data_IF_231949165348
#
_entry.id   IF_231949165348
#
_cell.length_a   1.000
_cell.length_b   1.000
_cell.length_c   1.000
_cell.angle_alpha   90.00
_cell.angle_beta   90.00
_cell.angle_gamma   90.00
#
_symmetry.space_group_name_H-M   'P 1'
#
loop_
_entity.id
_entity.type
_entity.pdbx_description
1 polymer ?
#
# COMPACT_ATOMS: atom_id res chain seq x y z
N UNK A 1 6.45 6.44 -49.91
CA UNK A 1 7.89 7.16 -49.18
C UNK A 1 7.29 7.37 -47.57
N UNK A 2 6.17 7.29 -46.94
CA UNK A 2 5.58 7.60 -45.65
C UNK A 2 6.10 6.73 -44.53
N UNK A 3 5.65 5.51 -45.17
CA UNK A 3 5.74 4.28 -44.33
C UNK A 3 7.54 3.87 -43.84
N UNK A 4 8.19 4.16 -44.54
CA UNK A 4 9.67 4.08 -43.81
C UNK A 4 9.74 4.98 -42.46
N UNK A 5 8.98 5.85 -42.48
CA UNK A 5 9.23 6.63 -41.55
C UNK A 5 8.77 6.35 -39.67
N UNK A 6 7.44 5.49 -40.31
CA UNK A 6 6.68 5.23 -38.83
C UNK A 6 7.58 3.88 -37.61
N UNK A 7 8.72 3.66 -39.10
CA UNK A 7 9.13 2.62 -37.93
C UNK A 7 10.21 2.98 -36.60
N UNK A 8 10.35 4.01 -36.52
CA UNK A 8 11.08 5.03 -35.53
C UNK A 8 10.36 5.38 -34.35
N UNK A 9 9.17 5.12 -34.11
CA UNK A 9 8.25 5.54 -32.99
C UNK A 9 8.42 3.81 -32.25
N UNK A 10 8.85 4.54 -30.69
CA UNK A 10 8.43 3.23 -29.98
C UNK A 10 7.32 2.55 -29.43
N UNK A 11 8.20 0.94 -28.98
CA UNK A 11 7.42 0.19 -28.85
C UNK A 11 5.53 0.49 -28.52
N UNK A 12 5.44 1.11 -27.20
CA UNK A 12 4.16 2.30 -26.65
C UNK A 12 3.72 2.31 -27.49
N UNK A 13 3.60 3.81 -28.19
CA UNK A 13 2.60 4.35 -29.61
C UNK A 13 2.18 3.33 -30.56
N UNK A 14 3.31 2.62 -30.82
CA UNK A 14 2.42 1.05 -31.62
C UNK A 14 2.06 0.27 -30.87
N UNK A 15 0.98 0.32 -29.59
CA UNK A 15 0.37 -0.45 -28.56
C UNK A 15 -0.80 0.56 -28.63
N UNK A 16 -0.39 1.78 -28.27
CA UNK A 16 -1.76 2.30 -28.24
C UNK A 16 -2.58 2.70 -29.44
N UNK A 17 -1.73 3.03 -30.87
CA UNK A 17 -2.23 3.31 -31.64
C UNK A 17 -3.10 2.05 -32.51
N UNK A 18 -2.50 0.72 -32.76
CA UNK A 18 -3.12 -0.78 -32.65
C UNK A 18 -4.54 -0.69 -32.23
N UNK A 19 -4.41 -0.15 -30.81
CA UNK A 19 -5.94 -0.82 -29.86
C UNK A 19 -7.10 0.20 -30.20
N UNK A 20 -6.35 1.65 -30.53
CA UNK A 20 -7.55 2.69 -30.87
C UNK A 20 -7.93 2.15 -32.91
N UNK A 21 -6.95 2.13 -33.28
CA UNK A 21 -7.19 0.98 -35.22
C UNK A 21 -7.82 0.01 -35.35
N UNK A 22 -7.75 -0.95 -33.99
CA UNK A 22 -8.66 -1.80 -33.69
C UNK A 22 -10.30 -1.78 -33.31
N UNK A 23 -10.31 -1.00 -32.51
CA UNK A 23 -11.93 -0.73 -32.38
C UNK A 23 -12.76 0.30 -33.22
N UNK A 24 -12.28 0.80 -34.16
CA UNK A 24 -12.67 1.48 -35.34
C UNK A 24 -12.73 0.98 -36.77
N UNK A 25 -13.62 0.24 -36.77
CA UNK A 25 -13.97 -0.61 -37.84
C UNK A 25 -13.70 0.01 -39.54
N UNK A 26 -14.49 1.39 -39.25
CA UNK A 26 -14.24 2.70 -40.01
C UNK A 26 -13.48 2.73 -40.21
N UNK A 27 -12.26 3.37 -39.57
CA UNK A 27 -10.64 3.97 -40.32
C UNK A 27 -10.10 2.79 -40.33
N UNK A 28 -10.12 1.36 -39.94
CA UNK A 28 -9.63 0.37 -40.50
C UNK A 28 -9.75 -0.18 -41.97
N UNK A 29 -10.85 -0.08 -42.22
CA UNK A 29 -11.20 -0.40 -43.51
C UNK A 29 -11.37 0.89 -44.57
N UNK A 30 -11.02 1.95 -44.22
CA UNK A 30 -10.45 2.93 -45.17
C UNK A 30 -8.31 2.83 -45.44
N UNK A 31 -8.01 2.50 -44.46
CA UNK A 31 -6.56 2.40 -44.56
C UNK A 31 -5.85 1.10 -45.27
N UNK A 32 -6.81 0.09 -44.95
CA UNK A 32 -6.28 -1.02 -45.75
C UNK A 32 -7.02 -1.13 -47.47
N UNK A 33 -6.62 -0.15 -48.07
CA UNK A 33 -7.36 0.04 -49.35
C UNK A 33 -6.25 -1.02 -50.51
N UNK A 34 -7.16 -2.04 -50.17
CA UNK A 34 -6.63 -3.37 -51.30
C UNK A 34 -8.21 -3.94 -51.47
N UNK A 35 -8.61 -3.59 -52.91
CA UNK A 35 -9.65 -4.79 -53.98
C UNK A 35 -10.79 -4.67 -52.42
N UNK A 36 -11.45 -3.47 -51.96
CA UNK A 36 -13.18 -3.66 -51.29
C UNK A 36 -13.75 -4.64 -51.91
N UNK A 37 -14.61 -5.63 -51.39
CA UNK A 37 -15.37 -6.77 -51.51
C UNK A 37 -16.61 -6.03 -52.42
N UNK A 38 -17.05 -5.82 -53.65
CA UNK A 38 -18.58 -5.30 -53.95
C UNK A 38 -19.66 -4.91 -52.98
N UNK A 39 -19.97 -5.58 -51.82
CA UNK A 39 -20.96 -5.54 -50.82
C UNK A 39 -20.17 -4.62 -49.67
N UNK A 40 -18.86 -4.35 -49.41
CA UNK A 40 -18.34 -3.60 -48.63
C UNK A 40 -17.95 -2.11 -48.71
N UNK A 41 -17.81 -2.23 -50.79
CA UNK A 41 -17.91 -0.70 -51.40
C UNK A 41 -19.24 -0.12 -51.48
N UNK A 42 -20.36 -1.11 -51.37
CA UNK A 42 -21.56 -0.45 -51.26
C UNK A 42 -22.09 0.54 -49.93
N UNK A 43 -21.39 -0.63 -49.41
CA UNK A 43 -21.44 0.26 -47.55
C UNK A 43 -20.96 1.45 -47.26
N UNK A 44 -19.70 1.35 -47.58
CA UNK A 44 -18.83 2.57 -48.08
C UNK A 44 -19.69 4.10 -48.19
N UNK A 45 -20.35 3.49 -49.93
CA UNK A 45 -20.74 4.35 -50.35
C UNK A 45 -21.96 5.16 -50.28
N UNK A 46 -22.59 4.00 -48.91
CA UNK A 46 -23.82 4.57 -48.55
C UNK A 46 -23.24 5.25 -47.62
N UNK A 47 -22.39 4.87 -46.97
CA UNK A 47 -21.86 5.58 -45.93
C UNK A 47 -21.72 7.52 -45.86
N UNK A 48 -21.20 7.38 -47.49
CA UNK A 48 -20.71 8.82 -47.92
C UNK A 48 -21.99 9.56 -48.80
N UNK A 49 -22.42 8.72 -49.26
CA UNK A 49 -24.04 9.21 -49.42
C UNK A 49 -24.41 9.69 -48.62
N UNK A 50 -25.11 9.42 -47.52
CA UNK A 50 -25.69 9.67 -46.05
C UNK A 50 -24.89 10.28 -45.50
N UNK A 51 -23.66 10.90 -45.37
CA UNK A 51 -22.70 11.87 -44.96
C UNK A 51 -23.17 13.14 -45.66
N UNK A 52 -23.22 12.91 -47.09
CA UNK A 52 -23.23 13.98 -47.96
C UNK A 52 -24.67 14.84 -47.66
N UNK A 53 -25.77 13.95 -48.22
CA UNK A 53 -27.17 14.10 -47.74
C UNK A 53 -27.10 14.66 -46.07
N UNK A 54 -26.87 14.45 -45.02
CA UNK A 54 -26.53 15.00 -43.83
C UNK A 54 -26.18 16.47 -43.60
N UNK A 55 -25.31 16.54 -44.55
CA UNK A 55 -24.58 17.81 -44.48
C UNK A 55 -25.30 19.19 -44.95
N UNK A 56 -26.42 18.61 -46.20
CA UNK A 56 -27.16 19.24 -46.66
C UNK A 56 -28.15 19.38 -46.07
N UNK A 57 -28.73 18.37 -44.96
CA UNK A 57 -30.10 18.73 -44.25
C UNK A 57 -29.76 19.48 -42.80
N UNK A 58 -28.25 19.41 -42.64
CA UNK A 58 -28.02 20.05 -41.03
C UNK A 58 -28.22 18.93 -39.71
N UNK A 59 -28.95 17.89 -40.25
CA UNK A 59 -29.45 16.92 -39.17
C UNK A 59 -29.88 15.58 -39.75
N UNK A 60 -30.37 14.57 -38.98
CA UNK A 60 -30.61 13.13 -39.52
C UNK A 60 -31.32 12.68 -40.98
N UNK A 61 -30.60 12.07 -41.57
CA UNK A 61 -31.11 12.39 -43.15
C UNK A 61 -32.77 11.60 -43.04
N UNK A 62 -33.69 11.65 -43.94
CA UNK A 62 -34.87 11.34 -43.89
C UNK A 62 -35.85 11.21 -42.58
N UNK A 63 -35.60 11.90 -41.21
CA UNK A 63 -36.20 12.56 -40.07
C UNK A 63 -37.67 13.39 -40.67
N UNK A 64 -38.28 12.23 -40.32
CA UNK A 64 -39.99 13.53 -40.86
C UNK A 64 -40.22 14.26 -39.67
N UNK A 65 -41.25 14.73 -39.45
CA UNK A 65 -41.72 15.88 -38.36
C UNK A 65 -41.90 15.18 -36.74
N UNK A 66 -42.48 14.37 -37.49
CA UNK A 66 -42.18 13.57 -36.07
C UNK A 66 -41.94 13.07 -35.30
N UNK A 67 -39.64 12.35 -35.78
CA UNK A 67 -38.60 12.71 -35.47
C UNK A 67 -38.40 13.93 -34.46
N UNK A 68 -38.57 14.83 -35.24
CA UNK A 68 -38.23 16.29 -34.56
C UNK A 68 -39.34 16.25 -32.91
N UNK A 69 -40.74 16.03 -33.53
CA UNK A 69 -41.28 15.82 -32.27
C UNK A 69 -41.04 15.13 -30.92
N UNK A 70 -40.65 13.88 -31.31
CA UNK A 70 -40.15 12.88 -30.08
C UNK A 70 -38.90 13.58 -29.53
N UNK A 71 -37.80 14.13 -30.38
CA UNK A 71 -36.85 14.41 -30.20
C UNK A 71 -36.98 15.62 -28.93
N UNK A 72 -38.29 16.08 -29.42
CA UNK A 72 -38.70 17.78 -28.66
C UNK A 72 -39.18 17.63 -27.16
N UNK A 73 -39.72 16.03 -27.35
CA UNK A 73 -40.69 15.86 -25.96
C UNK A 73 -39.69 14.84 -25.24
N UNK A 74 -38.43 13.82 -25.73
CA UNK A 74 -37.64 13.51 -24.82
C UNK A 74 -36.54 14.52 -24.06
N UNK A 75 -36.06 15.91 -24.98
CA UNK A 75 -35.40 16.81 -24.55
C UNK A 75 -36.33 17.21 -23.22
N UNK A 76 -37.45 17.52 -23.55
CA UNK A 76 -38.69 18.33 -22.31
C UNK A 76 -38.86 17.21 -21.16
N UNK A 77 -38.62 15.97 -21.21
CA UNK A 77 -38.85 15.25 -20.15
C UNK A 77 -37.44 15.07 -19.09
N UNK A 78 -36.19 15.07 -20.00
CA UNK A 78 -34.59 14.98 -19.66
C UNK A 78 -34.52 16.96 -19.03
N UNK A 79 -34.79 17.90 -19.44
CA UNK A 79 -34.80 19.19 -18.81
C UNK A 79 -36.00 19.26 -17.53
N UNK A 80 -36.83 18.65 -17.45
CA UNK A 80 -37.68 17.71 -16.31
C UNK A 80 -37.01 17.53 -15.11
N UNK A 81 -36.70 16.44 -15.44
CA UNK A 81 -35.57 15.30 -14.49
C UNK A 81 -34.59 15.76 -14.05
N UNK A 82 -33.89 16.48 -14.85
CA UNK A 82 -32.46 16.97 -14.49
C UNK A 82 -31.44 18.16 -14.59
N UNK A 83 -32.69 19.29 -14.30
CA UNK A 83 -33.29 20.90 -13.75
C UNK A 83 -32.92 21.55 -15.30
N UNK A 84 -32.34 23.07 -14.58
CA UNK A 84 -32.31 24.28 -15.87
C UNK A 84 -30.33 24.19 -16.01
N UNK A 85 -30.31 23.32 -16.12
CA UNK A 85 -28.76 23.58 -16.64
C UNK A 85 -28.41 23.26 -17.70
N UNK A 86 -27.28 23.58 -18.61
CA UNK A 86 -26.70 23.54 -19.73
C UNK A 86 -26.46 21.89 -20.13
N UNK A 87 -27.76 21.39 -20.65
CA UNK A 87 -27.29 20.03 -20.89
C UNK A 87 -26.25 19.62 -21.76
N UNK A 88 -25.18 20.56 -22.34
CA UNK A 88 -24.27 20.03 -23.25
C UNK A 88 -22.92 20.59 -21.68
N UNK A 89 -23.04 20.94 -20.50
CA UNK A 89 -22.28 21.16 -19.90
C UNK A 89 -22.74 19.58 -18.63
N UNK A 90 -21.14 18.80 -18.53
CA UNK A 90 -21.21 17.81 -17.72
C UNK A 90 -21.13 18.50 -15.80
N UNK A 91 -21.95 18.25 -15.10
CA UNK A 91 -21.56 18.77 -14.13
C UNK A 91 -20.16 18.38 -13.01
N UNK A 92 -20.55 19.79 -12.73
CA UNK A 92 -18.99 19.41 -11.91
C UNK A 92 -19.48 19.05 -10.33
N UNK A 93 -18.77 18.07 -10.43
CA UNK A 93 -19.11 17.14 -8.49
C UNK A 93 -18.00 17.71 -7.82
N UNK A 94 -18.07 18.40 -6.53
CA UNK A 94 -17.42 19.06 -5.82
C UNK A 94 -18.04 17.81 -4.64
N UNK A 95 -16.85 16.87 -4.14
CA UNK A 95 -17.13 15.81 -3.44
C UNK A 95 -15.89 16.37 -2.01
N UNK A 96 -17.05 16.77 -1.36
CA UNK A 96 -16.25 17.47 -0.15
C UNK A 96 -16.60 16.67 1.12
N UNK A 97 -16.15 15.45 1.32
CA UNK A 97 -15.65 14.22 2.22
C UNK A 97 -14.63 14.79 2.98
N UNK A 98 -15.40 14.90 4.92
CA UNK A 98 -14.63 15.82 5.53
C UNK A 98 -13.24 14.87 6.05
N UNK A 99 -13.57 13.61 6.01
CA UNK A 99 -11.77 12.45 6.48
C UNK A 99 -11.13 12.76 4.73
N UNK A 100 -11.48 12.93 3.88
CA UNK A 100 -10.87 13.10 2.80
C UNK A 100 -10.24 14.63 2.50
N UNK A 101 -10.59 15.41 3.69
CA UNK A 101 -10.17 16.93 3.68
C UNK A 101 -8.95 16.96 4.64
N UNK A 102 -9.31 16.21 6.03
CA UNK A 102 -7.93 15.64 6.71
C UNK A 102 -6.68 15.57 6.02
N UNK A 103 -7.14 14.18 5.48
CA UNK A 103 -5.93 12.97 4.95
C UNK A 103 -5.47 14.43 3.57
N UNK A 104 -6.33 15.17 2.97
CA UNK A 104 -5.72 16.15 1.80
C UNK A 104 -4.67 17.21 2.17
N UNK A 105 -5.17 17.74 3.39
CA UNK A 105 -4.54 19.03 4.60
C UNK A 105 -3.13 17.66 5.10
N UNK A 106 -2.92 16.94 5.72
CA UNK A 106 -1.66 16.59 5.95
C UNK A 106 -1.11 16.16 4.61
N UNK A 107 -1.34 15.58 3.82
CA UNK A 107 -0.46 15.88 2.03
C UNK A 107 0.06 17.23 1.92
N UNK A 108 -1.05 17.77 1.66
CA UNK A 108 -0.57 19.36 1.54
C UNK A 108 1.01 19.99 2.40
N UNK A 109 0.80 19.77 3.61
CA UNK A 109 2.07 20.14 4.94
C UNK A 109 3.04 18.84 4.87
N UNK A 110 2.67 17.80 4.13
CA UNK A 110 4.18 16.89 3.88
C UNK A 110 4.84 17.36 2.48
N UNK A 111 4.19 17.68 1.56
CA UNK A 111 4.80 18.22 0.32
C UNK A 111 5.90 19.71 0.89
N UNK A 112 4.47 20.48 1.77
CA UNK A 112 5.55 21.73 2.37
C UNK A 112 6.43 21.70 2.58
N UNK A 113 6.46 20.84 3.77
CA UNK A 113 8.04 20.33 4.37
C UNK A 113 8.83 20.09 3.66
N UNK A 114 8.55 19.08 2.89
CA UNK A 114 9.78 18.27 2.08
C UNK A 114 9.89 19.50 0.93
N UNK A 115 9.46 20.71 0.45
CA UNK A 115 9.82 21.51 -0.33
C UNK A 115 10.81 22.75 0.46
N UNK A 116 10.01 22.56 1.80
CA UNK A 116 11.50 23.82 2.98
C UNK A 116 12.43 23.01 2.78
N UNK A 117 12.87 21.74 3.21
CA UNK A 117 13.85 20.79 3.50
C UNK A 117 14.87 20.56 1.86
N UNK A 118 14.04 20.36 1.39
CA UNK A 118 14.72 20.96 -0.06
C UNK A 118 15.56 22.26 -0.55
N UNK A 119 15.15 23.43 -0.31
CA UNK A 119 14.71 25.13 0.05
C UNK A 119 16.24 25.07 0.85
N UNK A 120 16.54 24.29 1.76
CA UNK A 120 17.58 24.62 2.73
C UNK A 120 18.69 24.28 2.38
N UNK A 121 18.53 23.44 1.09
CA UNK A 121 19.62 22.86 0.11
C UNK A 121 20.20 23.35 -0.82
N UNK A 122 19.83 24.62 -1.19
CA UNK A 122 20.24 25.01 -2.92
C UNK A 122 21.04 24.68 -3.87
N UNK A 123 22.74 24.17 -3.26
CA UNK A 123 23.66 23.68 -3.79
C UNK A 123 23.77 22.31 -3.75
N UNK A 124 23.85 21.69 -5.16
CA UNK A 124 24.10 20.14 -5.11
C UNK A 124 25.90 19.80 -4.71
N UNK A 125 25.85 19.18 -3.68
CA UNK A 125 27.17 18.36 -2.96
C UNK A 125 27.28 17.03 -4.13
N UNK A 126 28.66 16.97 -4.01
CA UNK A 126 29.02 15.62 -4.82
C UNK A 126 29.17 14.82 -3.31
N UNK A 127 28.72 13.01 -3.61
CA UNK A 127 29.05 12.27 -2.49
C UNK A 127 29.64 10.80 -3.28
N UNK A 128 30.13 10.34 -2.47
CA UNK A 128 30.77 9.02 -2.96
C UNK A 128 29.88 7.62 -2.05
N UNK A 129 29.57 6.69 -2.85
CA UNK A 129 28.64 5.56 -2.55
C UNK A 129 29.36 4.55 -2.69
N UNK A 130 30.13 3.85 -2.06
CA UNK A 130 30.90 2.53 -2.45
C UNK A 130 29.71 1.47 -2.09
N UNK A 131 29.63 0.43 -3.27
CA UNK A 131 28.56 -0.89 -3.34
C UNK A 131 29.51 -1.88 -2.80
N UNK A 132 29.22 -2.65 -1.71
CA UNK A 132 29.62 -3.51 -0.98
C UNK A 132 29.66 -5.12 -1.67
N UNK A 133 28.46 -5.26 -2.47
CA UNK A 133 28.26 -6.83 -3.16
C UNK A 133 28.62 -6.33 -4.60
N UNK A 134 29.16 -5.49 -4.99
CA UNK A 134 29.21 -5.26 -6.52
C UNK A 134 29.78 -6.10 -7.54
N UNK A 135 29.45 -6.80 -8.62
CA UNK A 135 29.96 -7.35 -9.63
C UNK A 135 31.42 -7.34 -9.99
N UNK A 136 31.78 -5.99 -10.06
CA UNK A 136 33.12 -5.83 -9.54
C UNK A 136 33.92 -4.95 -8.21
N UNK A 137 34.20 -5.85 -7.68
CA UNK A 137 35.18 -5.52 -6.14
C UNK A 137 35.35 -4.02 -5.93
N UNK A 138 34.46 -3.03 -5.14
CA UNK A 138 34.85 -1.88 -5.27
C UNK A 138 33.94 -0.60 -5.60
N UNK A 139 32.81 -1.18 -6.87
CA UNK A 139 31.98 -0.13 -7.59
C UNK A 139 32.02 0.99 -6.75
N UNK A 140 32.75 2.00 -7.11
CA UNK A 140 32.01 3.41 -6.62
C UNK A 140 31.09 4.32 -7.36
N UNK A 141 30.05 4.97 -6.96
CA UNK A 141 29.63 5.69 -7.48
C UNK A 141 29.27 7.62 -7.08
N UNK A 142 29.18 8.05 -7.45
CA UNK A 142 29.72 9.63 -7.68
C UNK A 142 28.25 10.51 -8.23
N UNK A 143 27.55 10.49 -6.84
CA UNK A 143 26.21 10.78 -6.64
C UNK A 143 25.63 12.47 -5.99
N UNK A 144 24.42 12.51 -6.24
CA UNK A 144 24.62 14.03 -5.97
C UNK A 144 23.58 14.04 -4.17
N UNK A 145 24.41 14.71 -2.71
CA UNK A 145 24.09 14.32 -1.48
C UNK A 145 22.33 14.97 -1.42
N UNK A 146 21.55 14.63 -0.84
CA UNK A 146 20.41 15.09 -0.38
C UNK A 146 19.32 14.70 -1.80
N UNK A 147 19.57 14.26 -2.87
CA UNK A 147 18.73 13.73 -4.16
C UNK A 147 18.86 12.60 -4.58
N UNK A 148 20.00 11.93 -4.43
CA UNK A 148 20.52 10.70 -5.41
C UNK A 148 19.54 9.75 -4.01
N UNK A 149 19.25 8.66 -4.75
CA UNK A 149 18.76 7.81 -3.53
C UNK A 149 19.15 5.94 -3.65
N UNK A 150 19.12 5.27 -2.75
CA UNK A 150 19.90 3.83 -3.44
C UNK A 150 19.04 3.40 -4.64
N UNK A 151 17.73 3.55 -5.21
CA UNK A 151 17.07 3.47 -6.27
C UNK A 151 17.96 3.68 -7.59
N UNK A 152 18.80 5.30 -7.39
CA UNK A 152 19.67 5.48 -8.13
C UNK A 152 20.54 5.09 -8.33
N UNK A 153 21.13 4.68 -7.10
CA UNK A 153 22.22 3.40 -7.61
C UNK A 153 21.91 2.04 -8.05
N UNK A 154 20.80 1.41 -7.80
CA UNK A 154 20.47 0.51 -8.68
C UNK A 154 20.08 0.40 -9.59
N UNK A 155 19.79 1.60 -10.46
CA UNK A 155 19.47 2.10 -11.70
C UNK A 155 20.89 2.04 -12.75
N UNK A 156 22.09 2.44 -11.70
CA UNK A 156 23.14 2.46 -12.73
C UNK A 156 24.15 0.99 -12.31
N UNK A 157 23.20 0.49 -11.71
CA UNK A 157 23.99 -1.34 -11.76
C UNK A 157 23.55 -1.95 -12.79
N UNK A 158 21.87 -2.18 -12.90
CA UNK A 158 21.36 -3.09 -13.96
C UNK A 158 19.31 -2.59 -13.78
N UNK A 159 19.00 -2.86 -14.74
CA UNK A 159 17.46 -3.18 -14.71
C UNK A 159 16.97 -4.36 -13.28
N UNK A 160 18.03 -5.31 -13.43
CA UNK A 160 17.58 -6.52 -12.63
C UNK A 160 17.62 -5.95 -11.14
N UNK A 161 18.65 -5.12 -10.83
CA UNK A 161 18.46 -4.56 -9.52
C UNK A 161 17.68 -3.23 -9.34
N UNK A 162 17.45 -2.91 -9.87
CA UNK A 162 16.37 -1.88 -10.39
C UNK A 162 14.79 -2.26 -9.55
N UNK A 163 14.22 -3.70 -10.43
CA UNK A 163 13.21 -4.45 -10.08
C UNK A 163 13.60 -5.33 -8.94
N UNK A 164 14.25 -5.79 -8.68
CA UNK A 164 14.22 -7.26 -7.64
C UNK A 164 15.05 -6.22 -6.05
N UNK A 165 15.72 -4.87 -6.40
CA UNK A 165 16.05 -4.43 -4.54
C UNK A 165 14.99 -3.64 -4.27
N UNK A 166 14.30 -3.86 -2.78
CA UNK A 166 13.42 -3.53 -1.93
C UNK A 166 13.88 -2.76 -0.87
N UNK A 167 14.81 -2.60 -0.25
CA UNK A 167 15.71 -1.98 0.90
C UNK A 167 17.37 -2.09 0.30
N UNK A 168 17.80 -0.73 0.88
CA UNK A 168 19.40 -1.10 0.64
C UNK A 168 19.43 -0.97 2.37
N UNK A 169 20.76 -1.44 2.39
CA UNK A 169 21.67 -1.19 3.77
C UNK A 169 22.53 -0.53 3.25
N UNK A 170 22.24 1.02 4.46
CA UNK A 170 23.36 2.16 4.41
C UNK A 170 24.03 1.85 5.19
N UNK A 171 25.58 2.01 5.74
CA UNK A 171 26.37 1.99 6.87
C UNK A 171 25.81 0.80 7.47
N UNK A 172 25.21 -0.31 7.01
CA UNK A 172 24.71 -1.20 7.87
C UNK A 172 23.54 -0.79 8.34
N UNK A 173 22.75 0.15 8.05
CA UNK A 173 21.41 0.18 8.63
C UNK A 173 20.23 0.38 7.59
N UNK A 174 19.35 -0.19 7.66
CA UNK A 174 18.02 -0.40 6.90
C UNK A 174 18.11 1.22 6.37
N UNK A 175 17.53 1.10 5.51
CA UNK A 175 17.39 2.51 4.41
C UNK A 175 16.35 2.23 3.15
N UNK A 176 15.37 2.95 3.06
CA UNK A 176 13.92 3.04 2.29
C UNK A 176 14.53 3.53 0.44
N UNK A 177 14.40 2.76 -0.48
CA UNK A 177 15.06 2.80 -2.04
C UNK A 177 15.02 4.31 -2.37
N UNK A 178 13.49 4.67 -1.69
CA UNK A 178 13.58 6.16 -2.36
C UNK A 178 13.82 7.16 -1.29
N UNK A 179 14.74 7.39 -0.09
CA UNK A 179 14.80 8.12 0.87
C UNK A 179 16.52 8.61 0.21
N UNK A 180 16.69 10.21 0.20
CA UNK A 180 17.44 10.47 -0.20
C UNK A 180 18.72 10.17 0.52
N UNK A 181 20.15 9.68 -0.40
CA UNK A 181 21.36 9.68 0.78
C UNK A 181 22.01 11.11 0.72
N UNK A 182 22.40 11.18 2.27
CA UNK A 182 22.82 12.67 2.61
C UNK A 182 24.29 12.95 2.75
N UNK A 183 24.69 11.67 2.98
CA UNK A 183 26.60 11.87 2.82
C UNK A 183 27.21 10.78 2.13
N UNK A 184 28.54 10.57 2.25
CA UNK A 184 29.29 9.45 1.50
C UNK A 184 28.76 8.26 2.30
N UNK A 185 28.81 7.35 1.50
CA UNK A 185 28.12 6.01 2.25
C UNK A 185 28.39 4.63 1.68
N UNK A 186 28.48 3.51 2.29
CA UNK A 186 28.75 2.61 1.86
C UNK A 186 27.18 1.49 1.57
N UNK A 187 26.52 1.09 0.75
CA UNK A 187 25.73 0.25 0.14
C UNK A 187 25.80 -0.93 -0.27
N UNK A 188 24.88 -1.52 0.26
CA UNK A 188 24.67 -2.64 0.15
C UNK A 188 22.77 -3.21 -0.45
N UNK A 189 22.19 -3.44 -1.46
CA UNK A 189 21.17 -3.35 -1.75
C UNK A 189 20.09 -5.11 -1.49
N UNK A 190 19.38 -5.06 -0.93
CA UNK A 190 18.67 -5.69 -0.27
C UNK A 190 17.07 -6.00 -1.36
N UNK A 191 17.05 -7.71 -1.44
CA UNK A 191 16.23 -8.48 -1.92
C UNK A 191 15.18 -9.40 -0.77
N UNK A 192 13.81 -9.70 -1.82
CA UNK A 192 13.49 -10.84 -1.09
C UNK A 192 13.95 -12.07 -0.89
N UNK A 193 14.75 -12.58 -2.02
CA UNK A 193 15.64 -13.95 -2.10
C UNK A 193 16.75 -13.59 -1.88
N UNK A 194 17.59 -12.98 -0.66
CA UNK A 194 18.53 -13.14 -0.50
C UNK A 194 18.96 -14.05 0.83
N UNK A 195 19.72 -14.10 1.11
CA UNK A 195 19.97 -15.60 2.55
C UNK A 195 19.73 -14.31 3.82
N UNK A 196 19.28 -12.92 4.08
CA UNK A 196 19.13 -13.06 5.25
C UNK A 196 17.84 -11.85 4.89
N UNK A 197 16.99 -12.14 4.56
CA UNK A 197 15.87 -10.90 4.05
C UNK A 197 14.88 -10.40 5.37
N UNK A 198 15.59 -11.09 6.60
CA UNK A 198 14.73 -10.39 7.59
C UNK A 198 14.19 -8.85 8.21
N UNK A 199 15.27 -7.70 7.10
CA UNK A 199 15.02 -6.25 7.28
C UNK A 199 13.73 -6.08 5.80
N UNK A 200 13.96 -6.90 4.87
CA UNK A 200 13.12 -6.82 4.13
C UNK A 200 11.95 -6.98 4.27
N UNK A 201 11.59 -8.15 4.77
CA UNK A 201 10.38 -9.02 5.56
C UNK A 201 9.77 -7.95 6.66
N UNK A 202 10.23 -7.36 7.57
CA UNK A 202 9.98 -6.25 7.93
C UNK A 202 9.26 -5.20 7.87
N UNK A 203 10.01 -4.33 6.77
CA UNK A 203 9.89 -3.33 6.02
C UNK A 203 8.55 -3.76 5.12
N UNK A 204 8.24 -5.03 4.86
CA UNK A 204 7.43 -5.43 3.66
C UNK A 204 5.74 -5.52 4.41
N UNK A 205 6.08 -5.92 5.67
CA UNK A 205 5.02 -6.17 6.43
C UNK A 205 4.41 -4.66 7.22
N UNK A 206 5.51 -3.86 7.47
CA UNK A 206 5.19 -2.08 7.94
C UNK A 206 4.63 -1.82 6.66
N UNK A 207 4.69 -1.61 5.56
CA UNK A 207 4.20 -0.88 4.28
C UNK A 207 2.67 -1.70 4.14
N UNK A 208 2.81 -2.59 4.15
CA UNK A 208 1.07 -3.94 4.08
C UNK A 208 0.20 -3.07 5.20
N UNK A 209 1.02 -3.03 6.26
CA UNK A 209 -0.45 -2.83 7.53
C UNK A 209 -0.64 -0.85 7.17
N UNK A 210 0.35 -0.42 6.70
CA UNK A 210 0.04 1.15 6.60
C UNK A 210 -0.88 1.05 5.04
N UNK A 211 -0.77 0.23 4.09
CA UNK A 211 -2.00 0.30 3.33
C UNK A 211 -3.02 -0.19 3.60
N UNK A 212 -3.14 -1.09 4.75
CA UNK A 212 -4.32 -1.72 5.46
C UNK A 212 -5.13 -0.41 5.91
N UNK A 213 -4.58 0.49 6.69
CA UNK A 213 -5.01 1.59 7.38
C UNK A 213 -5.31 2.35 6.10
N UNK A 214 -4.81 2.51 5.21
CA UNK A 214 -5.35 3.61 4.23
C UNK A 214 -6.49 3.06 3.39
N UNK A 215 -7.01 1.38 3.42
CA UNK A 215 -7.98 1.00 3.00
C UNK A 215 -9.21 1.06 3.49
N UNK A 216 -8.74 0.64 4.91
CA UNK A 216 -9.90 0.81 5.87
C UNK A 216 -10.71 2.41 6.47
N UNK A 217 -9.37 3.30 6.00
CA UNK A 217 -9.96 4.54 6.16
C UNK A 217 -10.58 4.91 5.05
N UNK A 218 -10.89 4.69 3.44
CA UNK A 218 -11.15 4.88 2.54
C UNK A 218 -12.73 4.26 2.36
N UNK A 219 -12.58 2.83 3.34
CA UNK A 219 -13.79 1.73 2.73
C UNK A 219 -15.55 2.06 3.20
N UNK A 220 -15.19 3.41 4.62
CA UNK A 220 -16.12 3.62 5.51
C UNK A 220 -16.85 4.42 4.99
N UNK A 221 -18.41 5.07 5.04
CA UNK A 221 -18.83 5.53 4.65
C UNK A 221 -18.52 7.10 5.73
N UNK A 222 -18.46 8.61 4.57
CA UNK A 222 -18.06 9.62 5.14
C UNK A 222 -18.82 10.21 6.98
N UNK A 223 -19.94 9.46 7.16
CA UNK A 223 -21.32 9.51 7.79
C UNK A 223 -20.47 8.88 9.42
N UNK A 224 -19.31 7.83 9.02
CA UNK A 224 -19.24 6.88 10.26
C UNK A 224 -17.41 7.13 10.66
N UNK A 225 -17.21 8.08 11.24
CA UNK A 225 -15.55 8.40 11.34
C UNK A 225 -14.89 6.86 11.60
N UNK A 226 -13.65 7.20 11.17
CA UNK A 226 -12.94 6.05 11.29
C UNK A 226 -11.37 6.70 11.94
N UNK A 227 -10.71 6.05 12.87
CA UNK A 227 -9.53 6.87 13.47
C UNK A 227 -8.89 5.59 13.66
N UNK A 228 -7.51 6.17 12.88
CA UNK A 228 -6.82 5.31 12.44
C UNK A 228 -5.41 5.44 13.81
N UNK A 229 -4.92 3.93 14.86
CA UNK A 229 -4.23 4.79 15.91
C UNK A 229 -3.28 4.10 15.78
N UNK A 230 -2.35 2.45 15.79
CA UNK A 230 -1.10 1.99 15.42
C UNK A 230 -1.24 1.17 14.73
N UNK A 231 -0.30 0.74 13.92
CA UNK A 231 0.43 -0.28 13.12
C UNK A 231 1.01 -1.13 14.36
N UNK A 232 0.69 -2.39 15.16
CA UNK A 232 1.77 -2.94 15.91
C UNK A 232 2.54 -3.67 15.21
N UNK A 233 3.69 -3.61 15.31
CA UNK A 233 4.71 -4.15 15.10
C UNK A 233 4.38 -6.14 15.25
N UNK A 234 4.12 -6.86 14.03
CA UNK A 234 4.46 -8.11 14.72
C UNK A 234 5.32 -8.78 13.93
N UNK A 235 5.58 -9.85 14.52
CA UNK A 235 6.64 -10.88 13.48
C UNK A 235 6.12 -11.29 12.31
N UNK A 236 7.01 -11.48 11.21
CA UNK A 236 6.74 -12.36 9.90
C UNK A 236 6.01 -13.41 10.41
N UNK A 237 6.41 -14.22 11.13
CA UNK A 237 6.20 -15.55 12.02
C UNK A 237 4.65 -15.09 12.42
N UNK A 238 4.16 -14.76 12.85
CA UNK A 238 2.82 -14.52 13.37
C UNK A 238 1.62 -14.59 12.33
N UNK A 239 2.34 -14.68 11.13
CA UNK A 239 1.05 -15.05 10.21
C UNK A 239 -0.12 -13.88 9.50
N UNK A 240 0.19 -12.84 10.16
CA UNK A 240 -0.65 -11.69 9.75
C UNK A 240 -0.23 -10.29 10.00
N UNK A 241 -0.49 -9.34 9.28
CA UNK A 241 -0.20 -7.88 9.77
C UNK A 241 -0.89 -7.07 10.08
N UNK A 242 -1.19 -6.48 11.28
CA UNK A 242 -2.69 -5.76 11.93
C UNK A 242 -2.28 -4.00 11.56
N UNK A 243 -3.12 -3.89 11.90
CA UNK A 243 -3.74 -2.18 12.47
C UNK A 243 -4.63 -2.42 13.18
N UNK A 244 -5.04 -1.68 14.06
CA UNK A 244 -5.37 -0.66 15.44
C UNK A 244 -6.40 0.26 14.99
N UNK A 245 -8.01 0.38 14.70
CA UNK A 245 -8.54 0.96 14.22
C UNK A 245 -9.40 1.24 15.25
N UNK A 246 -10.03 2.48 15.77
CA UNK A 246 -11.56 2.92 16.27
C UNK A 246 -12.50 3.17 15.50
N UNK A 247 -13.85 2.46 15.28
CA UNK A 247 -14.96 2.64 14.84
C UNK A 247 -15.59 3.85 15.61
N UNK A 248 -16.76 4.12 14.99
CA UNK A 248 -17.51 4.94 15.50
C UNK A 248 -18.73 3.66 16.46
N UNK A 249 -18.94 4.75 17.23
CA UNK A 249 -20.09 3.96 18.49
C UNK A 249 -20.90 3.25 18.07
N UNK A 250 -21.75 3.76 16.69
CA UNK A 250 -23.17 3.44 16.29
C UNK A 250 -22.49 1.84 15.29
N UNK A 251 -21.58 1.50 15.44
CA UNK A 251 -20.46 0.46 14.88
C UNK A 251 -20.32 -0.50 15.66
N UNK A 252 -21.08 -0.15 17.29
CA UNK A 252 -20.66 -1.43 18.09
C UNK A 252 -21.13 -2.91 17.83
N UNK A 253 -20.30 -3.64 18.04
CA UNK A 253 -21.34 -5.18 17.52
C UNK A 253 -21.00 -5.27 16.34
N UNK A 254 -20.55 -4.24 15.40
CA UNK A 254 -20.89 -4.74 13.70
C UNK A 254 -19.16 -5.69 13.60
N UNK A 255 -19.45 -7.07 13.20
CA UNK A 255 -18.53 -7.87 12.76
C UNK A 255 -18.60 -7.76 11.24
N UNK A 256 -17.54 -7.23 10.59
CA UNK A 256 -17.44 -7.57 8.83
C UNK A 256 -17.64 -9.08 8.48
N UNK A 257 -18.67 -9.28 7.72
CA UNK A 257 -19.03 -10.02 6.57
C UNK A 257 -18.06 -10.48 5.78
N UNK A 258 -18.10 -11.56 4.86
CA UNK A 258 -17.29 -11.91 4.08
C UNK A 258 -17.16 -10.87 3.08
N UNK A 259 -18.10 -10.44 2.56
CA UNK A 259 -18.15 -9.75 1.17
C UNK A 259 -17.63 -8.02 2.04
N UNK A 260 -17.70 -7.68 3.59
CA UNK A 260 -17.11 -6.54 3.69
C UNK A 260 -15.44 -6.52 3.21
N UNK A 261 -14.97 -8.29 4.00
CA UNK A 261 -13.35 -8.26 3.79
C UNK A 261 -13.22 -8.30 2.49
N UNK A 262 -13.75 -8.72 1.73
CA UNK A 262 -13.66 -8.96 0.12
C UNK A 262 -13.09 -7.41 -0.70
N UNK A 263 -14.69 -6.75 -0.33
CA UNK A 263 -14.58 -4.94 -0.49
C UNK A 263 -13.24 -4.49 0.29
N UNK A 264 -12.86 -4.76 1.28
CA UNK A 264 -11.87 -3.88 2.06
C UNK A 264 -10.30 -4.36 1.50
N UNK A 265 -10.50 -5.78 0.77
CA UNK A 265 -9.14 -6.67 0.30
C UNK A 265 -9.15 -5.28 -1.45
N UNK A 266 -10.48 -5.37 -2.13
CA UNK A 266 -10.54 -4.73 -3.52
C UNK A 266 -9.97 -3.16 -3.20
N UNK A 267 -10.59 -2.39 -2.11
CA UNK A 267 -9.69 -1.31 -1.82
C UNK A 267 -8.13 -1.68 -1.83
N UNK A 268 -7.34 -2.54 -1.33
CA UNK A 268 -6.46 -2.47 -0.76
C UNK A 268 -5.82 -2.67 -2.57
N UNK A 269 -6.22 -3.80 -2.90
CA UNK A 269 -5.74 -4.14 -4.82
C UNK A 269 -5.78 -2.75 -5.84
N UNK A 270 -6.41 -1.69 -5.66
CA UNK A 270 -6.97 -0.71 -6.31
C UNK A 270 -5.95 0.48 -5.89
N UNK A 271 -5.30 0.33 -4.84
CA UNK A 271 -4.07 0.98 -4.06
C UNK A 271 -2.85 0.23 -4.66
N UNK A 272 -2.46 -0.70 -5.07
CA UNK A 272 -1.33 -1.80 -5.94
C UNK A 272 -1.13 -1.40 -6.92
N UNK A 273 -2.57 -1.53 -7.98
CA UNK A 273 -2.81 -1.32 -9.15
C UNK A 273 -2.12 0.25 -9.97
N UNK A 274 -2.45 1.16 -8.65
CA UNK A 274 -1.82 2.51 -8.46
C UNK A 274 -0.41 2.78 -9.14
N UNK A 275 0.45 1.63 -8.23
CA UNK A 275 1.98 1.74 -8.10
C UNK A 275 2.13 2.71 -7.71
N UNK A 276 2.06 2.99 -6.52
CA UNK A 276 2.11 4.53 -5.46
C UNK A 276 3.38 4.72 -5.13
N UNK A 277 4.20 5.36 -4.75
CA UNK A 277 5.84 5.36 -4.53
C UNK A 277 5.08 5.78 -3.26
N UNK A 278 6.19 5.10 -2.21
CA UNK A 278 6.39 5.41 -0.98
C UNK A 278 7.65 6.84 -0.46
N UNK A 279 7.05 7.57 0.20
CA UNK A 279 7.82 8.43 0.22
C UNK A 279 7.91 8.89 1.70
N UNK A 280 9.47 8.75 2.24
CA UNK A 280 9.46 8.82 3.61
C UNK A 280 10.22 10.29 3.24
N UNK A 281 9.73 10.79 4.61
CA UNK A 281 10.17 12.40 5.08
C UNK A 281 10.69 12.15 6.90
N UNK A 282 11.35 12.66 7.36
CA UNK A 282 11.78 12.85 9.05
C UNK A 282 11.71 14.32 9.20
N UNK A 283 10.96 14.35 10.04
CA UNK A 283 10.44 15.91 10.37
C UNK A 283 10.61 16.36 12.15
N UNK A 284 10.22 17.48 12.44
CA UNK A 284 10.31 17.70 13.57
C UNK A 284 8.96 17.23 14.54
N UNK A 285 8.99 16.96 15.83
CA UNK A 285 7.81 16.40 16.26
C UNK A 285 6.80 17.83 16.14
N UNK A 286 7.04 18.63 16.37
CA UNK A 286 5.98 19.96 15.97
C UNK A 286 5.35 20.15 14.58
N UNK A 287 5.95 20.07 14.07
CA UNK A 287 5.24 19.88 12.68
C UNK A 287 4.47 18.26 11.93
N UNK A 288 4.75 17.06 12.64
CA UNK A 288 4.54 16.06 12.59
C UNK A 288 2.70 16.17 13.68
N UNK A 289 2.46 17.17 14.73
CA UNK A 289 1.85 17.04 15.64
C UNK A 289 0.58 18.11 14.66
N UNK A 290 1.09 18.57 13.71
CA UNK A 290 -0.03 20.05 13.09
C UNK A 290 -0.18 18.98 12.00
N UNK A 291 0.15 17.90 11.30
CA UNK A 291 -0.42 17.34 10.80
C UNK A 291 -1.38 16.09 11.27
N UNK A 292 -1.51 16.03 12.04
CA UNK A 292 -2.72 14.57 12.81
C UNK A 292 -3.32 15.37 13.96
N UNK A 293 -3.36 16.80 14.03
CA UNK A 293 -4.30 17.12 14.94
C UNK A 293 -5.39 16.63 15.46
N UNK A 294 -5.95 16.55 13.57
CA UNK A 294 -7.32 15.42 14.21
C UNK A 294 -7.80 14.18 14.68
N UNK A 295 -6.24 13.48 15.14
CA UNK A 295 -6.46 12.37 15.66
C UNK A 295 -5.40 12.19 16.56
N UNK A 296 -6.12 12.31 17.91
CA UNK A 296 -5.59 12.23 19.11
C UNK A 296 -4.55 10.99 19.66
N UNK A 297 -4.84 9.63 19.27
CA UNK A 297 -4.12 8.59 19.34
C UNK A 297 -2.81 8.77 18.48
N UNK A 298 -3.06 9.40 17.44
CA UNK A 298 -1.38 9.61 16.55
C UNK A 298 -0.18 10.84 17.18
N UNK A 299 -1.25 12.10 17.53
CA UNK A 299 -0.73 12.46 18.62
C UNK A 299 0.18 12.54 19.75
N UNK A 300 -0.81 11.50 20.17
CA UNK A 300 0.01 10.55 21.20
C UNK A 300 0.94 9.89 20.88
N UNK A 301 1.47 8.88 19.79
CA UNK A 301 2.41 8.28 19.28
C UNK A 301 3.11 8.95 19.03
N UNK A 302 3.26 9.96 18.39
CA UNK A 302 4.49 11.06 18.03
C UNK A 302 4.86 11.32 18.88
N UNK A 303 4.89 11.64 20.16
CA UNK A 303 5.28 12.21 21.66
C UNK A 303 5.71 11.39 22.07
N UNK A 304 5.16 10.17 21.95
CA UNK A 304 5.82 9.09 22.45
C UNK A 304 7.70 8.73 22.01
N UNK A 305 7.20 8.53 20.26
CA UNK A 305 8.04 8.51 19.67
C UNK A 305 9.46 9.46 19.18
N UNK A 306 8.90 10.92 19.62
CA UNK A 306 9.89 11.88 19.95
C UNK A 306 10.66 12.10 21.27
N UNK A 307 10.21 11.25 22.53
CA UNK A 307 10.41 11.29 23.31
C UNK A 307 11.65 10.02 23.67
N UNK A 308 11.62 9.00 22.61
CA UNK A 308 12.62 8.29 22.69
C UNK A 308 13.90 8.47 21.57
N UNK A 309 13.55 9.84 20.54
CA UNK A 309 14.65 10.12 20.20
C UNK A 309 15.10 11.45 20.47
N UNK A 310 16.81 11.22 20.30
CA UNK A 310 17.41 12.63 21.09
C UNK A 310 17.15 13.67 20.41
N UNK A 311 17.02 13.07 19.22
CA UNK A 311 16.80 14.84 17.94
C UNK A 311 15.21 15.24 17.91
N UNK A 312 14.00 14.22 18.72
CA UNK A 312 13.10 14.70 18.24
C UNK A 312 12.46 14.56 17.45
N UNK A 313 12.85 13.74 16.30
CA UNK A 313 12.36 13.95 15.04
C UNK A 313 11.79 12.87 14.94
N UNK A 314 10.59 12.69 13.91
CA UNK A 314 9.64 11.52 13.61
C UNK A 314 9.71 11.29 12.26
N UNK A 315 9.50 10.13 11.72
CA UNK A 315 9.45 9.15 10.45
C UNK A 315 8.20 9.47 10.04
N UNK A 316 7.82 10.16 9.06
CA UNK A 316 6.97 9.60 8.29
C UNK A 316 6.77 9.07 6.97
N UNK A 317 5.52 8.18 6.53
CA UNK A 317 5.61 7.82 5.18
C UNK A 317 4.71 8.41 4.91
N UNK A 318 4.33 8.30 3.21
CA UNK A 318 3.00 9.03 2.27
C UNK A 318 3.48 8.15 0.89
N UNK A 319 1.89 7.56 1.05
CA UNK A 319 1.44 7.13 -0.64
C UNK A 319 0.61 7.75 -1.19
N UNK A 320 0.26 8.19 -2.36
CA UNK A 320 -0.83 8.96 -3.09
C UNK A 320 -0.93 10.94 -1.72
N UNK A 321 -2.13 9.90 -0.74
CA UNK A 321 -2.71 11.22 -0.30
C UNK A 321 -2.92 10.87 1.27
N UNK A 322 -1.96 9.86 1.15
CA UNK A 322 -2.14 9.11 2.38
C UNK A 322 -0.85 9.82 3.51
N UNK A 323 -0.81 9.95 4.69
CA UNK A 323 0.28 9.95 5.53
C UNK A 323 0.07 9.80 6.60
N UNK A 324 1.28 8.30 7.25
CA UNK A 324 1.11 8.05 8.55
C UNK A 324 2.73 7.91 8.89
N UNK A 325 2.35 7.82 10.66
CA UNK A 325 3.40 7.57 11.27
C UNK A 325 4.31 5.93 11.07
N UNK A 326 5.57 5.73 10.79
CA UNK A 326 6.14 4.36 10.54
C UNK A 326 7.40 4.34 11.76
N UNK A 327 7.68 3.30 12.03
CA UNK A 327 9.05 3.09 12.51
C UNK A 327 10.12 2.24 11.80
N UNK A 328 11.06 2.93 11.32
CA UNK A 328 11.83 2.36 10.44
C UNK A 328 11.29 1.83 8.52
N UNK A 329 11.93 1.42 8.10
CA UNK A 329 11.68 1.75 6.75
C UNK A 329 10.75 0.89 5.96
N UNK A 330 9.99 1.10 4.80
CA UNK A 330 9.11 0.65 4.16
C UNK A 330 9.46 0.72 2.44
N UNK A 331 8.80 -0.24 1.61
CA UNK A 331 8.95 -0.96 0.48
C UNK A 331 8.46 0.47 -0.11
N UNK A 332 9.83 0.73 -1.71
CA UNK A 332 9.60 1.58 -2.75
C UNK A 332 8.33 1.83 -3.24
N UNK A 333 7.64 0.89 -3.24
CA UNK A 333 6.03 1.06 -4.20
C UNK A 333 5.45 0.32 -3.79
N UNK A 334 3.64 0.86 -3.46
CA UNK A 334 2.61 -0.15 -3.43
C UNK A 334 2.56 -1.72 -4.61
N UNK A 335 3.10 -1.06 -5.64
CA UNK A 335 2.87 -2.87 -6.87
C UNK A 335 3.79 -3.62 -6.95
N UNK A 336 4.78 -3.74 -5.67
CA UNK A 336 5.56 -4.29 -4.88
C UNK A 336 4.83 -5.90 -4.51
N UNK A 337 3.64 -5.50 -3.78
CA UNK A 337 2.48 -6.31 -3.27
C UNK A 337 1.84 -6.79 -4.49
N UNK A 338 1.50 -8.32 -4.66
CA UNK A 338 0.76 -9.03 -5.54
C UNK A 338 -0.58 -9.80 -4.89
N UNK A 339 -0.29 -10.82 -4.22
CA UNK A 339 -1.42 -11.23 -3.29
C UNK A 339 -1.48 -10.37 -2.06
N UNK A 340 -2.87 -9.78 -1.74
CA UNK A 340 -3.37 -9.14 -0.95
C UNK A 340 -4.52 -9.26 -0.28
N UNK A 341 -4.79 -9.70 0.69
CA UNK A 341 -6.45 -10.25 1.31
C UNK A 341 -6.62 -9.33 3.01
N UNK A 342 -7.25 -8.80 3.09
CA UNK A 342 -7.93 -8.49 4.84
C UNK A 342 -9.04 -10.11 5.18
N UNK A 343 -7.94 -10.63 6.44
CA UNK A 343 -8.63 -11.62 6.45
C UNK A 343 -9.47 -12.14 7.46
N UNK A 344 -9.55 -10.68 8.66
CA UNK A 344 -10.35 -10.71 9.67
C UNK A 344 -10.21 -9.31 10.41
N UNK A 345 -11.07 -8.63 11.20
CA UNK A 345 -11.26 -7.66 12.15
C UNK A 345 -11.38 -8.18 13.40
N UNK A 346 -10.71 -8.21 14.58
CA UNK A 346 -11.12 -8.80 15.72
C UNK A 346 -11.74 -7.23 16.48
N UNK A 347 -12.20 -7.52 17.06
CA UNK A 347 -12.39 -6.30 18.65
C UNK A 347 -11.81 -6.56 19.36
N UNK A 348 -11.11 -5.44 20.38
CA UNK A 348 -10.37 -5.57 21.45
C UNK A 348 -10.85 -5.12 22.60
N UNK A 349 -10.79 -5.53 23.61
CA UNK A 349 -11.46 -5.21 24.94
C UNK A 349 -10.53 -4.19 25.46
N UNK A 350 -11.10 -2.45 26.35
CA UNK A 350 -10.09 -1.85 26.80
C UNK A 350 -9.69 -0.48 26.08
N UNK A 351 -10.84 -0.13 25.77
CA UNK A 351 -10.54 1.37 24.83
C UNK A 351 -11.73 2.46 24.87
N UNK A 352 -10.83 3.43 24.64
CA UNK A 352 -12.57 4.51 24.60
C UNK A 352 -12.87 4.10 23.64
N UNK A 353 -14.04 4.10 22.62
CA UNK A 353 -14.68 3.00 21.41
C UNK A 353 -14.73 1.98 20.93
N UNK A 354 -15.10 1.95 19.80
CA UNK A 354 -14.95 0.21 19.49
C UNK A 354 -13.81 0.04 18.69
N UNK A 355 -12.68 -0.36 18.97
CA UNK A 355 -10.96 -0.50 18.93
C UNK A 355 -11.46 -1.81 18.22
N UNK A 356 -11.03 -2.14 17.03
CA UNK A 356 -10.62 -3.13 15.97
C UNK A 356 -9.46 -3.35 15.52
N UNK A 357 -8.74 -4.29 16.05
CA UNK A 357 -7.92 -4.85 14.68
C UNK A 357 -7.71 -5.68 13.72
N UNK A 358 -7.68 -4.58 12.69
CA UNK A 358 -7.76 -5.77 10.80
C UNK A 358 -6.26 -6.21 11.05
N UNK A 359 -6.79 -7.26 10.33
CA UNK A 359 -5.66 -8.28 10.02
C UNK A 359 -5.51 -8.67 8.82
N UNK A 360 -4.15 -8.54 7.74
CA UNK A 360 -4.14 -9.12 6.49
C UNK A 360 -2.95 -9.71 6.28
N UNK A 361 -3.23 -10.92 5.19
CA UNK A 361 -2.21 -10.94 4.56
C UNK A 361 -1.23 -10.59 3.52
N UNK A 362 -0.28 -10.59 2.92
CA UNK A 362 0.14 -10.00 1.60
C UNK A 362 1.75 -10.93 1.04
N UNK A 363 1.62 -11.32 -0.08
CA UNK A 363 2.83 -11.45 -0.57
C UNK A 363 3.64 -10.74 -1.92
N UNK A 364 4.67 -10.75 -1.74
CA UNK A 364 5.28 -10.18 -2.86
C UNK A 364 4.97 -10.48 -4.70
N UNK A 365 4.99 -9.86 -5.32
CA UNK A 365 5.57 -9.96 -6.60
C UNK A 365 6.28 -11.34 -7.25
N UNK A 366 7.93 -11.12 -6.32
CA UNK A 366 8.53 -12.27 -6.01
C UNK A 366 8.43 -13.40 -5.34
N UNK A 367 7.43 -13.73 -4.95
CA UNK A 367 7.29 -14.76 -3.77
C UNK A 367 5.65 -15.10 -3.67
N UNK A 368 5.31 -15.19 -5.11
CA UNK A 368 4.27 -15.75 -5.28
C UNK A 368 3.53 -17.18 -4.72
N UNK A 369 2.66 -17.48 -4.14
CA UNK A 369 1.82 -18.25 -3.57
C UNK A 369 1.21 -19.22 -4.68
N UNK A 370 0.90 -20.50 -4.58
CA UNK A 370 -0.53 -21.10 -5.42
C UNK A 370 -1.51 -21.15 -5.08
N UNK A 371 -2.73 -21.12 -5.22
CA UNK A 371 -3.90 -20.83 -4.34
C UNK A 371 -4.07 -21.63 -3.18
N UNK A 372 -3.45 -23.03 -3.44
CA UNK A 372 -3.71 -23.80 -1.97
C UNK A 372 -3.20 -23.36 -0.94
N UNK A 373 -1.46 -23.04 -1.03
CA UNK A 373 -0.89 -22.72 -0.15
C UNK A 373 -1.31 -21.64 0.46
N UNK A 374 -1.71 -20.53 -0.45
CA UNK A 374 -2.57 -18.95 -0.29
C UNK A 374 -3.81 -19.28 0.48
N UNK A 375 -4.25 -20.39 0.17
CA UNK A 375 -5.28 -20.46 1.29
C UNK A 375 -5.50 -21.01 2.41
N UNK A 376 -4.24 -21.49 2.64
CA UNK A 376 -3.80 -22.48 4.19
C UNK A 376 -3.52 -21.08 5.01
N UNK A 377 -2.51 -20.17 4.33
CA UNK A 377 -1.66 -18.90 5.09
C UNK A 377 -2.70 -18.39 5.27
N UNK A 378 -3.99 -18.07 4.69
CA UNK A 378 -5.00 -16.65 4.68
C UNK A 378 -5.81 -17.54 6.29
N UNK A 379 -5.96 -19.24 5.99
CA UNK A 379 -6.82 -19.19 7.46
C UNK A 379 -5.82 -19.18 8.30
N UNK A 380 -4.73 -19.48 8.53
CA UNK A 380 -3.39 -18.87 9.59
C UNK A 380 -3.74 -17.22 9.89
N UNK A 381 -3.80 -16.90 8.78
CA UNK A 381 -3.85 -15.05 9.10
C UNK A 381 -5.18 -14.72 9.98
N UNK A 382 -6.34 -15.61 10.16
CA UNK A 382 -7.91 -15.02 10.50
C UNK A 382 -7.88 -15.71 12.14
N UNK A 383 -6.73 -15.95 12.34
CA UNK A 383 -6.68 -16.05 14.13
C UNK A 383 -5.80 -14.54 14.59
N UNK A 384 -6.42 -14.05 15.90
CA UNK A 384 -5.77 -13.14 16.34
C UNK A 384 -4.44 -13.05 16.66
N UNK A 385 -3.63 -12.35 16.04
CA UNK A 385 -2.18 -11.92 16.53
C UNK A 385 -2.45 -11.60 17.68
N UNK A 386 -1.17 -11.10 18.63
CA UNK A 386 -1.26 -10.79 20.01
C UNK A 386 0.29 -10.38 19.36
N UNK A 387 0.51 -8.75 19.70
CA UNK A 387 1.65 -8.18 19.14
C UNK A 387 2.73 -8.36 20.60
N UNK A 388 3.70 -8.44 19.76
CA UNK A 388 5.12 -8.68 20.78
C UNK A 388 4.91 -7.98 22.49
N UNK A 389 4.45 -6.51 22.27
CA UNK A 389 4.05 -5.85 23.76
C UNK A 389 2.88 -6.74 24.73
N UNK A 390 1.86 -7.29 23.82
CA UNK A 390 0.74 -7.99 24.22
C UNK A 390 1.21 -8.91 25.76
N UNK A 391 2.30 -10.03 24.69
CA UNK A 391 2.52 -11.48 26.00
C UNK A 391 3.45 -10.38 27.17
N UNK A 392 3.98 -9.60 27.11
CA UNK A 392 4.21 -9.12 28.77
C UNK A 392 3.71 -8.78 29.53
N UNK A 393 2.62 -7.71 29.46
CA UNK A 393 0.99 -7.58 30.12
C UNK A 393 0.22 -8.69 30.21
N UNK A 394 0.06 -9.81 29.45
CA UNK A 394 -0.56 -10.81 30.00
C UNK A 394 0.38 -11.70 30.96
N UNK A 395 1.73 -11.98 30.92
CA UNK A 395 2.63 -12.44 31.82
C UNK A 395 2.57 -11.90 33.11
N UNK A 396 2.78 -10.76 33.16
CA UNK A 396 2.05 -9.91 33.85
C UNK A 396 1.39 -9.38 34.71
N UNK A 397 -0.61 -9.88 34.13
CA UNK A 397 -1.31 -10.40 34.65
C UNK A 397 -1.64 -11.59 35.09
N UNK A 398 -1.26 -12.52 34.43
CA UNK A 398 -0.88 -14.23 34.88
C UNK A 398 -0.35 -15.08 36.27
N UNK A 399 0.14 -13.66 36.36
CA UNK A 399 1.08 -13.86 37.56
C UNK A 399 0.94 -13.69 39.09
N UNK A 400 -0.73 -12.64 39.06
CA UNK A 400 -1.21 -12.28 40.46
C UNK A 400 -2.64 -12.97 40.80
N UNK A 401 -3.18 -14.06 39.94
CA UNK A 401 -3.93 -14.92 40.47
C UNK A 401 -4.11 -16.39 40.80
N UNK A 402 -3.41 -16.72 42.07
CA UNK A 402 -3.59 -18.37 42.57
C UNK A 402 -2.39 -17.90 44.06
N UNK A 403 -2.85 -17.03 45.24
CA UNK A 403 -2.32 -17.11 46.21
C UNK A 403 -4.06 -16.77 47.68
N UNK A 404 -3.79 -17.70 48.10
CA UNK A 404 -5.22 -17.69 49.23
C UNK A 404 -6.43 -18.44 48.51
N UNK A 405 -6.93 -19.08 49.12
CA UNK A 405 -7.04 -20.11 50.80
C UNK A 405 -7.48 -21.42 50.73
N UNK A 406 -6.89 -22.13 51.44
CA UNK A 406 -7.73 -23.39 52.35
C UNK A 406 -6.88 -24.62 52.67
N UNK A 407 -6.88 -23.66 53.94
CA UNK A 407 -6.15 -24.73 55.26
C UNK A 407 -7.58 -26.11 55.90
N UNK A 408 -6.76 -26.88 55.50
CA UNK A 408 -7.82 -28.01 56.56
C UNK A 408 -6.98 -29.85 56.30
N UNK A 409 -6.48 -29.92 57.31
CA UNK A 409 -6.15 -30.93 58.31
C UNK A 409 -6.12 -32.47 57.44
N UNK A 410 -4.76 -33.30 57.02
CA UNK A 410 -4.82 -34.48 57.59
C UNK A 410 -3.36 -35.08 58.37
N UNK A 411 -3.69 -36.33 59.18
CA UNK A 411 -2.94 -36.84 60.40
C UNK A 411 -1.59 -37.79 59.34
N UNK A 412 -0.65 -38.18 59.60
CA UNK A 412 0.37 -39.11 59.05
C UNK A 412 0.46 -40.20 59.41
N UNK A 413 0.79 -41.15 58.48
CA UNK A 413 1.42 -42.85 59.05
C UNK A 413 2.46 -43.44 58.11
N UNK A 414 3.48 -43.21 58.63
CA UNK A 414 4.60 -44.29 58.65
C UNK A 414 4.91 -45.06 57.48
N UNK A 415 6.04 -46.15 56.81
CA UNK A 415 6.77 -46.54 55.92
C UNK A 415 6.62 -47.76 55.82
N UNK A 416 7.44 -48.52 54.55
CA UNK A 416 7.31 -49.78 54.45
C UNK A 416 8.77 -50.36 53.55
N UNK A 417 9.22 -51.10 53.86
CA UNK A 417 10.89 -51.16 53.73
C UNK A 417 11.20 -52.41 52.53
N UNK A 418 12.19 -52.26 52.27
CA UNK A 418 13.12 -53.59 51.94
C UNK A 418 14.20 -52.92 50.24
N UNK A 419 15.55 -52.99 50.58
CA UNK A 419 16.29 -54.08 50.31
C UNK A 419 16.75 -54.10 48.71
N UNK A 420 17.76 -54.27 48.25
CA UNK A 420 19.13 -54.45 48.61
C UNK A 420 20.42 -53.54 47.32
N UNK A 421 21.81 -54.02 48.38
CA UNK A 421 22.92 -53.16 47.51
C UNK A 421 23.25 -54.00 46.79
N UNK A 422 24.12 -53.38 45.53
CA UNK A 422 25.40 -53.76 45.65
C UNK A 422 26.00 -52.60 44.26
N UNK A 423 27.65 -52.31 44.50
CA UNK A 423 28.19 -51.27 43.70
C UNK A 423 28.86 -51.51 42.53
N UNK A 424 29.40 -50.44 41.86
CA UNK A 424 30.76 -50.54 40.95
C UNK A 424 31.30 -49.11 41.05
N UNK A 425 33.13 -49.72 41.29
CA UNK A 425 33.96 -48.89 41.32
C UNK A 425 34.60 -47.63 40.34
N UNK A 426 35.27 -47.21 41.50
CA UNK A 426 35.92 -45.60 40.60
C UNK A 426 36.83 -46.64 40.19
N UNK A 427 37.50 -45.89 39.22
CA UNK A 427 38.96 -45.74 38.69
C UNK A 427 39.62 -44.33 38.39
N UNK A 428 40.38 -43.90 38.84
CA UNK A 428 41.42 -42.70 38.90
C UNK A 428 41.95 -43.13 37.71
N UNK A 429 42.43 -42.04 36.56
CA UNK A 429 43.34 -41.92 36.53
C UNK A 429 44.39 -40.39 36.11
N UNK A 430 45.30 -40.40 36.58
CA UNK A 430 45.85 -38.82 36.27
C UNK A 430 47.25 -39.50 35.62
N UNK A 431 47.63 -38.19 34.42
CA UNK A 431 48.97 -37.65 34.57
C UNK A 431 49.33 -37.02 33.33
#
# INVERSE_FOLDING_TARGET
>A
MILQRLSRFSSVLRSAVSVHLRRNVGASAVAFNKQLDPIQKLFVDKIREYKTKRQTTGGPVDAGPEYQQDLDRELFRLKQMYGKADMNAFPEFKFEGSAAAGARRAGVLFEREKARQRALRPRVEKIEVRHLDAPRPGATFVLNGHLSTPLTCAAHLSEWHLRNSVLALVDGRPWDMLRPLTRSCDIRLLAFRDRDPDAVNRAYWRSCAVMLGCAVRRAFKDEYPVTLVRAPETPVSAGAFCYDVVLDGRLRGWTPTREDLRSLSKEAHGLIRRDLPFETLDVDAKVALEMFEDNRHKMELIEEKASQNPERTVTLNRFGDFVDVSEGPVIPRTGICFQYEVSAAHGLPGGEGVLHRFQGLSLPVHMRAHHVIWNRLLERSRKLVTGVGQKATERAAGGREARDETEAAAVPAAPDPGSVRHPAAAAAGGQ
#
